data_IF_463551699877
#
_entry.id   IF_463551699877
#
_cell.length_a   1.000
_cell.length_b   1.000
_cell.length_c   1.000
_cell.angle_alpha   90.00
_cell.angle_beta   90.00
_cell.angle_gamma   90.00
#
_symmetry.space_group_name_H-M   'P 1'
#
loop_
_entity.id
_entity.type
_entity.pdbx_description
1 polymer ?
#
# COMPACT_ATOMS: atom_id res chain seq x y z
N UNK A 1 45.92 -16.49 -61.62
CA UNK A 1 46.25 -17.67 -60.43
C UNK A 1 45.13 -17.20 -59.42
N UNK A 2 43.43 -17.46 -59.00
CA UNK A 2 42.68 -18.60 -58.76
C UNK A 2 42.84 -19.16 -57.43
N UNK A 3 41.80 -18.72 -56.70
CA UNK A 3 42.12 -19.99 -54.76
C UNK A 3 40.74 -18.68 -54.13
N UNK A 4 39.32 -19.38 -54.93
CA UNK A 4 38.33 -19.82 -54.39
C UNK A 4 38.12 -19.25 -52.79
N UNK A 5 37.00 -18.59 -52.94
CA UNK A 5 35.44 -18.68 -51.93
C UNK A 5 35.53 -19.83 -51.12
N UNK A 6 35.29 -20.72 -50.37
CA UNK A 6 34.15 -21.66 -49.40
C UNK A 6 33.52 -21.02 -48.76
N UNK A 7 32.05 -20.95 -49.07
CA UNK A 7 31.04 -20.66 -48.39
C UNK A 7 30.89 -22.44 -48.05
N UNK A 8 30.66 -22.00 -46.42
CA UNK A 8 30.17 -23.50 -45.55
C UNK A 8 28.08 -23.15 -45.44
N UNK A 9 27.99 -23.96 -46.49
CA UNK A 9 26.60 -24.49 -47.03
C UNK A 9 26.76 -25.53 -46.16
N UNK A 10 26.02 -25.26 -44.58
CA UNK A 10 26.25 -26.70 -43.74
C UNK A 10 24.94 -25.74 -42.44
N UNK A 11 24.84 -24.70 -42.33
CA UNK A 11 23.83 -24.12 -40.84
C UNK A 11 22.09 -23.52 -41.14
N UNK A 12 22.05 -24.50 -42.26
CA UNK A 12 20.29 -24.24 -42.72
C UNK A 12 19.41 -25.46 -42.74
N UNK A 13 19.22 -25.88 -41.69
CA UNK A 13 17.65 -26.97 -41.47
C UNK A 13 17.28 -27.45 -40.20
N UNK A 14 18.55 -27.25 -39.52
CA UNK A 14 17.53 -27.68 -38.02
C UNK A 14 17.59 -26.37 -37.37
N UNK A 15 17.00 -25.70 -37.24
CA UNK A 15 15.89 -24.95 -36.33
C UNK A 15 14.72 -24.25 -36.84
N UNK A 16 14.07 -25.12 -37.51
CA UNK A 16 12.49 -24.63 -38.02
C UNK A 16 11.40 -25.68 -36.85
N UNK A 17 11.92 -26.57 -36.01
CA UNK A 17 10.88 -27.76 -35.24
C UNK A 17 10.77 -26.90 -33.62
N UNK A 18 11.35 -26.70 -33.24
CA UNK A 18 11.39 -25.90 -31.50
C UNK A 18 10.34 -25.19 -31.40
N UNK A 19 10.52 -24.41 -32.13
CA UNK A 19 9.69 -23.03 -32.30
C UNK A 19 7.46 -22.96 -32.04
N UNK A 20 7.05 -23.90 -32.40
CA UNK A 20 5.88 -24.60 -32.66
C UNK A 20 4.75 -25.23 -31.33
N UNK A 21 5.81 -25.53 -30.43
CA UNK A 21 5.25 -26.06 -28.96
C UNK A 21 5.46 -24.95 -27.54
N UNK A 22 5.68 -23.82 -28.12
CA UNK A 22 5.19 -22.88 -26.62
C UNK A 22 4.11 -21.89 -26.90
N UNK A 23 3.03 -22.08 -27.51
CA UNK A 23 2.04 -21.46 -27.80
C UNK A 23 0.39 -21.63 -27.55
N UNK A 24 0.47 -22.21 -26.70
CA UNK A 24 -0.80 -23.15 -25.68
C UNK A 24 -0.84 -23.02 -24.04
N UNK A 25 0.17 -21.91 -23.49
CA UNK A 25 0.12 -21.32 -22.41
C UNK A 25 -0.05 -19.85 -22.42
N UNK A 26 -0.96 -19.31 -23.23
CA UNK A 26 -1.81 -17.93 -22.89
C UNK A 26 -2.38 -18.09 -21.47
N UNK A 27 -2.27 -17.03 -20.94
CA UNK A 27 -3.16 -17.25 -19.32
C UNK A 27 -4.55 -17.52 -19.55
N UNK A 28 -5.19 -18.43 -19.20
CA UNK A 28 -6.07 -18.81 -18.99
C UNK A 28 -6.78 -17.63 -18.20
N UNK A 29 -7.35 -16.33 -18.43
CA UNK A 29 -8.06 -15.49 -17.70
C UNK A 29 -9.92 -15.64 -18.51
N UNK A 30 -9.95 -16.88 -18.10
CA UNK A 30 -11.69 -17.07 -18.50
C UNK A 30 -12.21 -17.65 -17.33
N UNK A 31 -12.66 -17.11 -16.14
CA UNK A 31 -13.82 -17.33 -15.40
C UNK A 31 -13.88 -16.20 -14.69
N UNK A 32 -13.74 -15.07 -14.53
CA UNK A 32 -14.25 -13.97 -14.13
C UNK A 32 -15.82 -13.95 -14.64
N UNK A 33 -16.50 -14.43 -14.12
CA UNK A 33 -17.78 -14.41 -14.13
C UNK A 33 -17.86 -13.15 -13.89
N UNK A 34 -19.36 -12.07 -13.76
CA UNK A 34 -20.06 -11.00 -13.98
C UNK A 34 -19.91 -9.88 -12.49
N UNK A 35 -19.15 -10.52 -11.43
CA UNK A 35 -19.31 -10.48 -10.32
C UNK A 35 -18.52 -8.54 -10.12
N UNK A 36 -19.30 -8.28 -10.18
CA UNK A 36 -19.10 -6.98 -9.16
C UNK A 36 -19.79 -6.38 -7.81
N UNK A 37 -18.98 -5.79 -7.17
CA UNK A 37 -18.99 -5.08 -5.76
C UNK A 37 -20.06 -4.40 -5.72
N UNK A 38 -20.52 -3.54 -6.62
CA UNK A 38 -21.37 -2.52 -6.81
C UNK A 38 -22.69 -3.29 -6.26
N UNK A 39 -23.06 -4.47 -7.29
CA UNK A 39 -24.38 -5.40 -7.43
C UNK A 39 -24.26 -5.96 -6.08
N UNK A 40 -23.23 -6.46 -5.59
CA UNK A 40 -22.61 -7.41 -3.97
C UNK A 40 -22.12 -6.54 -2.99
N UNK A 41 -22.07 -5.66 -3.02
CA UNK A 41 -21.49 -4.91 -1.61
C UNK A 41 -21.19 -5.76 -0.67
N UNK A 42 -20.38 -5.04 0.63
CA UNK A 42 -20.18 -6.18 1.98
C UNK A 42 -21.72 -5.65 2.21
N UNK A 43 -22.63 -6.81 2.91
CA UNK A 43 -23.31 -6.74 3.61
C UNK A 43 -23.44 -5.62 5.15
N UNK A 44 -24.57 -4.70 5.09
CA UNK A 44 -24.02 -3.50 5.82
C UNK A 44 -25.19 -3.75 6.81
N UNK A 45 -26.27 -4.22 6.63
CA UNK A 45 -27.82 -4.02 7.24
C UNK A 45 -28.54 -5.87 7.31
N UNK A 46 -27.78 -6.57 6.91
CA UNK A 46 -28.61 -8.11 6.52
C UNK A 46 -27.45 -9.10 7.57
N UNK A 47 -26.38 -8.33 8.19
CA UNK A 47 -25.74 -9.24 9.26
C UNK A 47 -26.45 -9.42 10.29
N UNK A 48 -26.73 -10.48 10.59
CA UNK A 48 -27.17 -11.34 12.59
C UNK A 48 -26.19 -10.71 13.51
N UNK A 49 -26.83 -10.37 14.40
CA UNK A 49 -25.92 -9.81 15.92
C UNK A 49 -25.04 -11.00 16.11
N UNK A 50 -25.07 -12.39 15.97
CA UNK A 50 -24.04 -13.52 15.88
C UNK A 50 -22.60 -13.12 15.01
N UNK A 51 -23.38 -12.86 13.88
CA UNK A 51 -22.45 -12.90 13.04
C UNK A 51 -21.04 -11.65 13.08
N UNK A 52 -22.30 -10.33 13.66
CA UNK A 52 -21.42 -9.18 14.08
C UNK A 52 -20.70 -9.47 14.91
N UNK A 53 -21.15 -10.16 16.37
CA UNK A 53 -20.25 -10.63 17.45
C UNK A 53 -18.97 -11.89 16.67
N UNK A 54 -18.92 -12.73 15.69
CA UNK A 54 -17.93 -13.49 15.04
C UNK A 54 -17.08 -12.64 14.27
N UNK A 55 -17.48 -11.40 13.67
CA UNK A 55 -16.88 -10.58 13.13
C UNK A 55 -15.94 -9.78 14.08
N UNK A 56 -16.42 -8.72 15.07
CA UNK A 56 -15.94 -8.11 15.69
C UNK A 56 -14.67 -8.89 17.14
N UNK A 57 -14.56 -10.32 17.16
CA UNK A 57 -14.14 -10.83 17.82
C UNK A 57 -13.51 -9.84 19.53
N UNK A 58 -12.63 -10.07 20.03
CA UNK A 58 -11.89 -9.42 21.34
C UNK A 58 -11.41 -8.07 20.48
N UNK A 59 -12.21 -7.53 19.95
CA UNK A 59 -11.90 -5.80 19.56
C UNK A 59 -10.98 -5.03 20.40
N UNK A 60 -10.67 -5.24 22.17
CA UNK A 60 -10.13 -4.79 22.45
C UNK A 60 -8.72 -5.13 22.56
N UNK A 61 -8.50 -6.41 22.56
CA UNK A 61 -7.20 -7.06 21.89
C UNK A 61 -6.65 -6.41 20.59
N UNK A 62 -7.96 -6.82 19.75
CA UNK A 62 -7.38 -7.60 18.27
C UNK A 62 -7.14 -5.75 17.37
N UNK A 63 -7.48 -5.12 17.80
CA UNK A 63 -8.20 -3.68 17.11
C UNK A 63 -6.59 -3.46 16.76
N UNK A 64 -5.22 -3.80 17.54
CA UNK A 64 -4.25 -2.69 17.40
C UNK A 64 -3.13 -3.97 16.53
N UNK A 65 -3.43 -5.50 16.14
CA UNK A 65 -3.36 -6.35 15.15
C UNK A 65 -3.33 -6.20 14.32
N UNK A 66 -2.49 -6.31 12.87
CA UNK A 66 -2.51 -6.66 11.95
C UNK A 66 -3.87 -7.19 11.31
N UNK A 67 -4.81 -6.54 10.65
CA UNK A 67 -5.82 -6.79 9.90
C UNK A 67 -6.65 -7.02 11.01
N UNK A 68 -6.71 -6.03 12.11
CA UNK A 68 -7.62 -6.09 13.63
C UNK A 68 -7.64 -7.35 14.15
N UNK A 69 -6.71 -8.69 14.26
CA UNK A 69 -7.02 -9.65 14.66
C UNK A 69 -8.11 -10.70 13.72
N UNK A 70 -7.28 -10.10 12.87
CA UNK A 70 -8.81 -11.17 11.58
C UNK A 70 -9.95 -10.90 11.71
N UNK A 71 -10.58 -9.62 11.66
CA UNK A 71 -11.76 -8.87 11.86
C UNK A 71 -11.52 -8.46 10.44
N UNK A 72 -11.33 -8.64 9.57
CA UNK A 72 -10.90 -8.75 7.76
C UNK A 72 -11.00 -9.72 7.15
N UNK A 73 -9.85 -11.01 8.02
CA UNK A 73 -10.93 -12.23 7.23
C UNK A 73 -12.23 -13.10 7.86
N UNK A 74 -12.48 -12.98 9.08
CA UNK A 74 -13.70 -12.61 9.63
C UNK A 74 -14.85 -12.45 8.36
N UNK A 75 -14.98 -11.12 8.55
CA UNK A 75 -16.05 -10.15 7.39
C UNK A 75 -15.86 -11.07 5.77
N UNK A 76 -14.33 -11.57 5.33
CA UNK A 76 -14.01 -11.75 4.10
C UNK A 76 -15.57 -13.32 4.20
N UNK A 77 -15.05 -14.21 5.83
CA UNK A 77 -16.09 -15.24 5.64
C UNK A 77 -17.48 -15.31 5.59
N UNK A 78 -18.09 -14.43 6.34
CA UNK A 78 -19.37 -13.88 6.28
C UNK A 78 -19.88 -12.95 4.85
N UNK A 79 -18.84 -12.79 3.82
CA UNK A 79 -19.32 -12.07 2.12
C UNK A 79 -19.42 -13.63 1.76
N UNK A 80 -18.54 -14.36 1.68
CA UNK A 80 -18.54 -15.51 1.46
C UNK A 80 -20.14 -16.48 1.62
N UNK A 81 -20.74 -16.15 2.77
CA UNK A 81 -21.98 -16.68 3.25
C UNK A 81 -23.30 -16.04 2.80
N UNK A 82 -22.87 -15.23 2.15
CA UNK A 82 -24.10 -14.15 1.21
C UNK A 82 -23.95 -14.10 -0.03
N UNK A 83 -22.69 -14.44 -0.74
CA UNK A 83 -22.18 -14.72 -2.33
C UNK A 83 -21.48 -15.58 -2.22
N UNK A 84 -22.04 -16.71 -2.04
CA UNK A 84 -21.09 -18.31 -2.36
C UNK A 84 -20.94 -18.67 -3.53
N UNK A 85 -21.58 -17.97 -4.89
CA UNK A 85 -21.04 -17.55 -6.25
C UNK A 85 -19.61 -16.93 -6.24
N UNK A 86 -19.38 -16.22 -5.43
CA UNK A 86 -17.85 -15.27 -5.34
C UNK A 86 -16.92 -16.14 -5.36
N UNK A 87 -17.13 -17.14 -4.33
CA UNK A 87 -15.54 -18.08 -3.87
C UNK A 87 -15.32 -18.96 -5.40
N UNK A 88 -16.24 -19.02 -6.21
CA UNK A 88 -15.92 -19.66 -7.33
C UNK A 88 -15.18 -19.29 -8.74
N UNK A 89 -15.37 -18.07 -8.15
CA UNK A 89 -14.82 -16.62 -9.53
C UNK A 89 -13.37 -16.83 -9.64
N UNK A 90 -12.86 -17.17 -8.63
CA UNK A 90 -11.35 -17.36 -8.83
C UNK A 90 -10.55 -18.11 -7.77
N UNK A 91 -8.98 -18.74 -8.03
CA UNK A 91 -8.20 -19.25 -7.03
C UNK A 91 -8.86 -18.43 -5.42
N UNK A 92 -8.66 -19.34 -4.17
CA UNK A 92 -9.47 -18.96 -3.05
C UNK A 92 -8.29 -17.20 -2.23
N UNK A 93 -7.37 -17.52 -2.88
CA UNK A 93 -5.93 -16.48 -2.44
C UNK A 93 -6.43 -15.22 -3.03
N UNK A 94 -6.91 -15.45 -4.39
CA UNK A 94 -6.83 -14.58 -5.47
C UNK A 94 -8.28 -13.85 -5.43
N UNK A 95 -9.17 -13.71 -4.63
CA UNK A 95 -10.78 -14.32 -4.58
C UNK A 95 -10.46 -12.99 -3.29
N UNK A 96 -9.76 -13.54 -2.32
CA UNK A 96 -9.76 -12.90 -0.80
C UNK A 96 -8.81 -11.55 -1.38
N UNK A 97 -7.35 -11.90 -1.99
CA UNK A 97 -7.14 -10.27 -2.44
C UNK A 97 -8.09 -8.92 -3.01
N UNK A 98 -8.46 -9.78 -3.77
CA UNK A 98 -9.76 -8.64 -4.96
C UNK A 98 -10.88 -8.41 -3.83
N UNK A 99 -11.11 -8.89 -3.09
CA UNK A 99 -12.34 -8.75 -1.80
C UNK A 99 -11.30 -7.63 -0.81
N UNK A 100 -10.25 -7.65 -0.73
CA UNK A 100 -9.93 -6.60 -0.14
C UNK A 100 -9.56 -5.30 -0.41
N UNK A 101 -8.99 -5.37 -1.77
CA UNK A 101 -8.58 -4.20 -2.88
C UNK A 101 -10.06 -3.44 -3.01
N UNK A 102 -11.49 -4.19 -2.72
CA UNK A 102 -12.70 -3.43 -3.05
C UNK A 102 -12.83 -2.31 -1.63
N UNK A 103 -12.54 -3.41 -0.14
CA UNK A 103 -12.56 -2.92 0.45
C UNK A 103 -11.89 -1.47 0.84
N UNK A 104 -10.47 -1.83 0.24
CA UNK A 104 -9.79 -0.32 0.57
C UNK A 104 -9.93 0.47 -0.89
N UNK A 105 -10.88 0.33 -1.78
CA UNK A 105 -11.44 1.21 -2.18
C UNK A 105 -12.91 1.73 -2.44
N UNK A 106 -13.41 1.07 -1.11
CA UNK A 106 -14.61 1.71 -0.73
C UNK A 106 -14.15 2.99 0.62
N UNK A 107 -13.78 3.97 0.50
CA UNK A 107 -13.57 5.18 1.65
C UNK A 107 -14.64 5.17 2.73
N UNK A 108 -15.59 4.70 2.91
CA UNK A 108 -16.49 4.60 3.63
C UNK A 108 -16.41 3.49 4.25
N UNK A 109 -15.73 2.53 4.06
CA UNK A 109 -15.93 1.12 4.70
C UNK A 109 -14.37 1.05 5.63
N UNK A 110 -14.88 0.90 6.96
CA UNK A 110 -14.67 0.71 8.37
C UNK A 110 -13.12 -0.35 8.37
N UNK A 111 -13.73 -1.44 7.32
CA UNK A 111 -12.35 -2.27 7.35
C UNK A 111 -10.92 -1.67 6.61
N UNK A 112 -10.99 -1.13 6.09
CA UNK A 112 -9.97 0.12 5.26
C UNK A 112 -9.01 0.07 6.28
N UNK A 113 -9.50 1.16 7.75
CA UNK A 113 -8.55 0.95 8.56
C UNK A 113 -7.82 -0.25 9.45
N UNK A 114 -8.64 -1.05 9.31
CA UNK A 114 -8.12 -2.17 9.71
C UNK A 114 -7.30 -2.99 8.76
N UNK A 115 -6.91 -2.52 7.92
CA UNK A 115 -5.98 -3.73 6.62
C UNK A 115 -5.00 -2.00 6.57
N UNK A 116 -4.53 -1.07 7.12
CA UNK A 116 -3.68 -0.23 7.06
C UNK A 116 -3.29 0.66 8.70
N UNK A 117 -4.23 1.11 8.92
CA UNK A 117 -4.63 2.14 9.97
C UNK A 117 -3.33 0.89 11.48
N UNK A 118 -4.26 -0.11 11.90
CA UNK A 118 -3.36 -1.01 12.50
C UNK A 118 -1.98 -1.19 12.13
N UNK A 119 -1.10 -1.58 10.99
CA UNK A 119 -0.01 -1.09 10.79
C UNK A 119 1.22 -0.24 11.49
N UNK A 120 0.27 1.23 10.78
CA UNK A 120 1.06 2.34 11.59
C UNK A 120 1.17 2.73 13.09
N UNK A 121 -0.08 1.97 13.67
CA UNK A 121 -0.51 2.13 15.14
C UNK A 121 0.60 1.00 15.93
N UNK A 122 1.18 -0.08 15.21
CA UNK A 122 1.72 -1.11 15.64
C UNK A 122 3.14 -0.63 15.72
N UNK A 123 3.37 0.20 14.72
CA UNK A 123 5.03 0.58 14.75
C UNK A 123 5.02 1.68 15.90
N UNK A 124 4.16 2.81 15.61
CA UNK A 124 3.91 3.67 16.78
C UNK A 124 3.85 3.57 18.57
N UNK A 125 2.95 2.07 18.17
CA UNK A 125 3.25 1.70 19.76
C UNK A 125 4.46 0.99 20.36
N UNK A 126 5.05 0.32 19.44
CA UNK A 126 6.34 -0.23 19.74
C UNK A 126 7.52 1.46 19.88
N UNK A 127 7.64 1.98 19.14
CA UNK A 127 8.46 2.95 19.23
C UNK A 127 7.78 4.31 20.58
N UNK A 128 6.56 3.69 21.01
CA UNK A 128 6.35 4.42 22.81
C UNK A 128 6.58 3.22 23.54
N UNK A 129 6.82 2.52 23.47
CA UNK A 129 7.45 1.38 24.82
C UNK A 129 8.53 1.47 24.79
N UNK A 130 9.71 1.19 23.38
CA UNK A 130 11.09 1.36 23.83
C UNK A 130 11.78 2.03 22.54
N UNK A 131 11.86 3.12 22.10
CA UNK A 131 12.26 3.38 21.03
C UNK A 131 13.80 3.32 21.00
N UNK A 132 14.50 2.44 21.84
CA UNK A 132 15.72 2.61 21.70
C UNK A 132 16.28 1.05 21.20
N UNK A 133 15.07 0.30 20.92
CA UNK A 133 15.33 -1.09 20.46
C UNK A 133 15.31 -0.96 18.13
N UNK A 134 14.64 0.03 18.48
CA UNK A 134 14.36 0.36 16.92
C UNK A 134 16.04 1.19 15.99
N UNK A 135 16.87 0.30 15.42
CA UNK A 135 17.80 0.75 14.90
C UNK A 135 17.89 1.70 13.89
N UNK A 136 16.97 1.18 12.85
CA UNK A 136 16.75 1.45 11.31
C UNK A 136 15.84 3.15 11.54
N UNK A 137 15.65 3.80 10.81
CA UNK A 137 14.59 4.95 10.48
C UNK A 137 14.40 4.95 8.86
N UNK A 138 12.99 5.48 8.95
CA UNK A 138 12.19 5.47 7.70
C UNK A 138 11.64 7.08 7.01
N UNK A 139 12.16 7.63 5.79
CA UNK A 139 12.01 8.71 5.33
C UNK A 139 11.39 8.37 3.88
N UNK A 140 10.76 7.19 3.58
CA UNK A 140 10.49 6.82 2.07
C UNK A 140 11.87 5.82 1.86
N UNK A 141 12.55 5.55 2.57
CA UNK A 141 13.85 4.89 2.61
C UNK A 141 14.18 4.61 3.29
N UNK A 142 15.15 3.30 3.61
CA UNK A 142 15.21 2.72 4.94
C UNK A 142 16.68 3.35 4.65
N UNK A 143 17.08 4.06 6.47
CA UNK A 143 18.33 4.45 6.84
C UNK A 143 18.83 3.04 8.14
N UNK A 144 19.99 2.52 7.79
CA UNK A 144 20.63 1.16 8.93
C UNK A 144 20.03 0.49 8.49
N UNK A 145 21.02 -0.88 8.80
CA UNK A 145 20.89 -2.49 8.54
C UNK A 145 19.67 -3.45 9.25
N UNK A 146 18.15 -3.67 9.00
CA UNK A 146 17.69 -4.50 10.07
C UNK A 146 18.51 -5.69 11.11
N UNK A 147 18.48 -5.53 12.11
CA UNK A 147 19.38 -6.62 12.91
C UNK A 147 18.51 -7.09 14.13
N UNK A 148 17.73 -6.29 14.50
CA UNK A 148 17.21 -6.78 15.61
C UNK A 148 15.46 -7.49 15.06
N UNK A 149 14.21 -7.84 15.64
CA UNK A 149 13.22 -8.32 15.68
C UNK A 149 12.34 -7.29 14.89
N UNK A 150 12.64 -6.26 16.27
CA UNK A 150 12.11 -4.64 16.28
C UNK A 150 12.28 -4.16 14.60
N UNK A 151 13.76 -4.05 13.95
CA UNK A 151 13.64 -3.77 12.51
C UNK A 151 12.91 -4.18 12.13
N UNK A 152 13.48 -6.08 11.77
CA UNK A 152 12.29 -6.78 10.88
C UNK A 152 10.56 -6.14 11.24
N UNK A 153 10.43 -6.23 12.35
CA UNK A 153 9.21 -6.09 12.33
C UNK A 153 8.45 -4.80 11.83
N UNK A 154 8.88 -3.23 12.11
CA UNK A 154 9.24 -1.80 11.36
C UNK A 154 9.16 -2.03 10.10
N UNK A 155 10.02 -3.03 9.39
CA UNK A 155 10.28 -2.59 7.91
C UNK A 155 9.62 -3.78 7.36
N UNK A 156 8.87 -4.49 8.10
CA UNK A 156 8.17 -5.25 7.42
C UNK A 156 6.55 -4.52 7.17
N UNK A 157 6.17 -3.68 8.50
CA UNK A 157 4.68 -2.91 8.40
C UNK A 157 4.61 -1.91 7.42
N UNK A 158 6.16 -0.74 7.54
CA UNK A 158 6.13 0.06 6.59
C UNK A 158 6.10 -0.57 4.85
N UNK A 159 6.91 -1.91 4.60
CA UNK A 159 6.94 -2.05 3.10
C UNK A 159 5.10 -2.73 2.66
N UNK A 160 4.25 -3.23 3.70
CA UNK A 160 3.17 -3.18 3.50
C UNK A 160 2.53 -2.41 3.17
N UNK A 161 2.33 -1.51 4.49
CA UNK A 161 1.89 0.39 4.23
C UNK A 161 1.84 1.07 3.19
N UNK A 162 3.37 0.83 2.34
CA UNK A 162 4.08 1.66 1.22
C UNK A 162 3.37 0.66 0.05
N UNK A 163 3.19 -0.56 -0.02
CA UNK A 163 2.64 -1.57 -0.85
C UNK A 163 1.27 -1.02 -1.54
N UNK A 164 0.46 -0.88 -0.12
CA UNK A 164 -1.07 -0.79 0.03
C UNK A 164 -1.27 0.73 -0.54
N UNK A 165 -0.57 1.79 0.11
CA UNK A 165 -0.70 3.32 -0.64
C UNK A 165 -0.12 3.60 -1.85
N UNK A 166 0.75 2.59 -2.89
CA UNK A 166 1.04 2.69 -3.61
C UNK A 166 -0.33 2.03 -4.59
N UNK A 167 -0.98 1.42 -4.40
CA UNK A 167 -1.89 1.24 -5.33
C UNK A 167 -2.94 2.58 -5.53
N UNK A 168 -3.22 3.86 -4.40
CA UNK A 168 -3.98 4.95 -4.96
C UNK A 168 -4.68 4.97 -3.77
N UNK A 169 -4.92 4.15 -2.80
CA UNK A 169 -6.34 4.19 -1.67
C UNK A 169 -6.15 5.02 -0.88
N UNK A 170 -6.69 5.72 -1.02
CA UNK A 170 -6.82 7.15 0.18
C UNK A 170 -6.94 6.75 1.82
N UNK A 171 -7.58 5.91 2.06
CA UNK A 171 -7.11 5.38 3.30
C UNK A 171 -6.12 4.71 3.71
N UNK A 172 -5.18 4.08 2.62
CA UNK A 172 -3.94 3.97 2.86
C UNK A 172 -2.76 4.98 2.76
N UNK A 173 -2.64 5.96 2.00
CA UNK A 173 -1.98 7.22 1.83
C UNK A 173 -2.40 7.72 3.04
N UNK A 174 -3.64 7.73 3.63
CA UNK A 174 -3.45 8.79 4.66
C UNK A 174 -2.99 8.08 6.29
N UNK A 175 -3.32 6.63 6.54
CA UNK A 175 -2.35 5.85 7.23
C UNK A 175 -0.74 5.63 7.06
N UNK A 176 -0.57 6.16 5.97
CA UNK A 176 0.97 5.82 5.38
C UNK A 176 1.64 7.84 5.60
N UNK A 177 0.37 8.48 5.50
CA UNK A 177 0.91 9.83 6.08
C UNK A 177 0.52 9.49 7.64
N UNK A 178 -0.20 9.03 8.31
CA UNK A 178 -0.14 9.00 9.84
C UNK A 178 0.79 8.36 10.87
N UNK A 179 1.62 7.47 9.93
CA UNK A 179 3.13 7.23 10.50
C UNK A 179 4.04 8.07 10.91
N UNK A 180 4.56 9.42 10.21
CA UNK A 180 5.16 10.57 9.89
C UNK A 180 4.92 10.88 11.44
N UNK A 181 6.35 11.48 12.09
CA UNK A 181 6.14 11.99 13.16
C UNK A 181 6.81 11.61 14.80
N UNK A 182 7.70 10.74 14.22
CA UNK A 182 8.49 10.09 15.33
C UNK A 182 9.58 9.81 14.97
N UNK A 183 11.02 9.87 15.56
CA UNK A 183 12.26 9.37 15.92
C UNK A 183 12.59 8.42 14.86
N UNK A 184 11.60 7.51 14.20
CA UNK A 184 11.78 5.80 13.74
C UNK A 184 11.15 6.39 12.40
N UNK A 185 10.16 7.32 12.45
CA UNK A 185 9.46 7.10 10.32
C UNK A 185 9.17 9.25 10.45
N UNK A 186 10.20 9.51 9.81
CA UNK A 186 10.20 11.09 9.37
C UNK A 186 10.30 11.26 7.94
N UNK A 187 8.96 11.24 6.90
CA UNK A 187 8.90 11.12 5.53
C UNK A 187 9.41 12.27 5.15
N UNK A 188 10.27 12.16 3.76
CA UNK A 188 10.78 13.03 2.94
C UNK A 188 10.26 14.38 2.51
N UNK A 189 10.15 15.97 2.37
CA UNK A 189 9.47 16.38 1.76
C UNK A 189 8.66 16.08 0.44
N UNK A 190 9.37 15.09 -0.11
CA UNK A 190 8.86 14.78 -1.74
C UNK A 190 7.10 13.80 -1.45
N UNK A 191 7.83 13.01 -0.42
CA UNK A 191 6.47 12.19 -0.47
C UNK A 191 5.34 12.83 0.48
N UNK A 192 5.79 13.94 1.77
CA UNK A 192 4.71 14.27 2.38
C UNK A 192 3.89 15.27 1.60
N UNK A 193 4.64 15.91 0.39
CA UNK A 193 4.17 16.85 -0.84
C UNK A 193 3.25 15.34 -1.29
N UNK A 194 3.57 14.87 -1.94
CA UNK A 194 2.90 13.65 -3.09
C UNK A 194 1.71 13.09 -2.17
N UNK A 195 1.83 12.89 -0.84
CA UNK A 195 0.08 12.26 -0.50
C UNK A 195 -0.49 13.70 0.09
N UNK A 196 -0.04 14.57 0.85
CA UNK A 196 -1.16 15.83 0.96
C UNK A 196 -1.56 16.47 -0.51
N UNK A 197 -0.82 16.30 -1.66
CA UNK A 197 -2.00 16.31 -2.86
C UNK A 197 -2.89 14.98 -3.63
N UNK A 198 -2.25 13.87 -2.67
CA UNK A 198 -2.90 12.92 -3.61
C UNK A 198 -4.39 12.92 -2.39
N UNK A 199 -4.37 13.01 -1.23
CA UNK A 199 -5.55 13.07 -0.16
C UNK A 199 -6.23 14.27 -0.32
N UNK A 200 -5.61 15.57 -1.13
CA UNK A 200 -6.28 16.40 -0.99
C UNK A 200 -7.97 16.30 -1.50
N UNK A 201 -8.83 16.90 -0.63
CA UNK A 201 -10.42 16.79 -0.99
C UNK A 201 -11.15 15.03 -0.84
N UNK A 202 -10.17 14.33 -0.57
CA UNK A 202 -10.42 13.00 -0.04
C UNK A 202 -11.07 12.97 0.83
N UNK A 203 -12.64 11.96 1.24
CA UNK A 203 -13.41 11.85 2.40
C UNK A 203 -12.68 11.34 3.64
N UNK A 204 -11.80 10.29 3.34
CA UNK A 204 -10.83 10.18 4.17
C UNK A 204 -9.84 11.27 5.21
N UNK A 205 -9.33 12.03 4.14
CA UNK A 205 -8.48 13.63 5.52
C UNK A 205 -9.49 14.46 5.48
N UNK A 206 -10.91 14.67 5.14
CA UNK A 206 -11.68 15.70 5.25
C UNK A 206 -12.34 15.17 7.00
N UNK A 207 -12.33 13.88 7.27
CA UNK A 207 -13.38 13.39 8.11
C UNK A 207 -12.27 13.56 9.32
N UNK A 208 -11.12 13.02 8.71
CA UNK A 208 -9.90 13.07 9.77
C UNK A 208 -9.26 14.41 10.25
N UNK A 209 -9.59 15.96 9.45
CA UNK A 209 -8.95 16.58 9.31
C UNK A 209 -7.83 17.09 9.14
N UNK A 210 -7.12 16.15 8.51
CA UNK A 210 -5.95 16.23 8.03
C UNK A 210 -5.05 17.29 8.07
N UNK A 211 -5.48 18.24 7.12
CA UNK A 211 -5.20 19.38 6.89
C UNK A 211 -5.73 20.58 7.15
N UNK A 212 -6.94 20.69 8.46
CA UNK A 212 -8.03 21.37 8.82
C UNK A 212 -7.58 22.63 9.32
N UNK A 213 -6.07 22.53 10.21
CA UNK A 213 -5.23 23.73 10.73
C UNK A 213 -3.94 24.05 10.53
N UNK A 214 -3.74 25.24 10.82
CA UNK A 214 -2.42 26.11 10.95
C UNK A 214 -1.30 25.88 12.24
N UNK A 215 -1.84 25.14 13.15
CA UNK A 215 -1.81 24.67 14.25
C UNK A 215 -1.29 22.80 14.54
N UNK A 216 -1.42 22.58 13.04
CA UNK A 216 -1.59 20.96 13.16
C UNK A 216 0.27 20.38 13.49
N UNK A 217 0.29 19.54 14.35
CA UNK A 217 1.71 19.08 14.99
C UNK A 217 2.13 18.10 13.34
N UNK A 218 1.65 17.75 12.25
CA UNK A 218 1.87 17.42 11.16
C UNK A 218 2.06 17.98 10.52
N UNK A 219 3.71 17.58 10.16
CA UNK A 219 4.61 18.06 8.97
C UNK A 219 4.29 18.46 7.56
N UNK A 220 3.06 17.48 7.55
CA UNK A 220 2.37 17.83 6.10
C UNK A 220 1.89 19.55 6.13
N UNK A 221 1.54 19.75 7.22
CA UNK A 221 0.95 21.12 6.96
C UNK A 221 1.91 22.62 7.37
N UNK A 222 3.06 22.03 7.43
CA UNK A 222 4.33 22.84 7.92
C UNK A 222 4.32 24.22 6.72
N UNK A 223 4.23 25.11 6.52
CA UNK A 223 4.27 26.39 5.78
C UNK A 223 5.57 25.88 5.14
N UNK A 224 6.78 25.48 5.45
CA UNK A 224 8.25 25.32 4.74
C UNK A 224 8.05 24.03 3.52
N UNK A 225 7.00 22.85 3.92
CA UNK A 225 7.14 21.72 3.45
C UNK A 225 7.36 22.25 1.84
N UNK A 226 6.37 23.21 0.97
CA UNK A 226 6.98 23.18 -0.31
C UNK A 226 7.67 24.19 -0.57
N UNK A 227 8.57 24.78 0.02
CA UNK A 227 9.67 25.39 0.18
C UNK A 227 11.24 24.57 -0.08
N UNK A 228 10.96 23.20 0.35
CA UNK A 228 11.89 22.26 0.61
C UNK A 228 12.12 21.54 -1.26
N UNK A 229 11.06 21.87 -1.80
CA UNK A 229 11.07 21.93 -3.16
C UNK A 229 11.38 22.58 -4.50
N UNK A 230 12.47 22.66 -5.04
CA UNK A 230 12.53 22.87 -5.99
C UNK A 230 11.13 22.84 -7.04
N UNK A 231 11.51 24.21 -8.15
CA UNK A 231 10.10 23.71 -8.94
C UNK A 231 9.82 22.81 -9.89
N UNK A 232 11.17 22.36 -10.36
CA UNK A 232 11.18 21.44 -11.39
C UNK A 232 11.12 19.76 -10.35
N UNK A 233 11.40 19.36 -9.26
CA UNK A 233 10.76 18.53 -8.41
C UNK A 233 9.03 18.19 -7.79
N UNK A 234 8.34 19.64 -7.76
CA UNK A 234 7.51 19.87 -8.15
C UNK A 234 6.61 19.73 -8.71
N UNK A 235 6.93 19.86 -10.09
CA UNK A 235 6.41 19.60 -11.20
C UNK A 235 6.04 18.20 -11.49
N UNK A 236 7.66 17.49 -11.02
CA UNK A 236 7.69 15.91 -11.16
C UNK A 236 6.74 15.10 -10.16
N UNK A 237 6.55 15.64 -9.19
CA UNK A 237 5.45 15.59 -8.03
C UNK A 237 4.04 15.49 -8.31
N UNK A 238 3.98 16.14 -9.00
CA UNK A 238 2.65 16.75 -9.62
C UNK A 238 2.25 15.63 -10.67
N UNK A 239 3.39 15.45 -11.38
CA UNK A 239 2.63 14.75 -12.31
C UNK A 239 2.22 13.42 -12.01
N UNK A 240 3.38 12.44 -10.81
CA UNK A 240 2.97 11.53 -10.12
C UNK A 240 2.02 11.20 -9.33
N UNK A 241 1.37 12.46 -8.72
CA UNK A 241 -0.21 11.94 -8.07
C UNK A 241 -0.89 12.09 -9.08
N UNK A 242 -0.83 12.53 -10.70
CA UNK A 242 -1.81 12.80 -11.51
C UNK A 242 -2.14 11.09 -11.99
N UNK A 243 -0.66 10.43 -11.93
CA UNK A 243 -0.91 8.94 -12.04
C UNK A 243 -1.33 7.87 -11.23
N UNK A 244 -0.92 8.10 -9.78
CA UNK A 244 -1.58 7.95 -8.47
C UNK A 244 -0.17 6.99 -8.48
N UNK A 245 1.11 7.51 -9.18
CA UNK A 245 2.68 6.67 -8.97
C UNK A 245 3.28 7.00 -7.36
N UNK A 246 3.10 6.63 -6.81
CA UNK A 246 3.66 6.91 -5.68
C UNK A 246 5.27 6.43 -5.61
N UNK A 247 5.50 4.89 -6.07
CA UNK A 247 6.67 3.80 -6.56
C UNK A 247 7.15 5.03 -7.04
N UNK A 248 7.43 5.69 -7.74
CA UNK A 248 8.14 6.92 -9.12
C UNK A 248 8.66 7.99 -8.10
N UNK A 249 7.85 8.41 -6.73
CA UNK A 249 7.87 9.61 -5.91
C UNK A 249 9.82 8.66 -5.40
N UNK A 250 8.78 7.23 -4.41
CA UNK A 250 10.11 6.89 -3.52
C UNK A 250 11.24 6.44 -4.62
N UNK A 251 11.09 5.69 -5.65
CA UNK A 251 12.71 5.48 -6.41
C UNK A 251 13.29 6.92 -6.72
N UNK A 252 13.01 8.00 -6.61
CA UNK A 252 13.33 9.32 -7.02
C UNK A 252 13.67 10.41 -5.43
N UNK A 253 13.34 9.90 -4.45
CA UNK A 253 12.97 10.64 -3.47
C UNK A 253 14.99 10.52 -2.93
N UNK A 254 15.29 11.56 -2.60
CA UNK A 254 16.58 11.47 -2.24
C UNK A 254 17.13 11.08 -0.81
N UNK A 255 18.57 10.98 -0.42
CA UNK A 255 18.05 10.67 1.23
C UNK A 255 17.70 11.60 2.00
N UNK A 256 17.60 10.86 3.13
CA UNK A 256 16.69 11.38 4.22
C UNK A 256 17.39 12.88 4.61
N UNK A 257 16.64 13.67 4.01
CA UNK A 257 16.76 14.95 4.24
C UNK A 257 16.95 15.75 5.29
N UNK A 258 17.23 17.06 5.26
CA UNK A 258 17.61 17.94 6.57
C UNK A 258 15.90 18.11 7.35
N UNK A 259 15.69 17.78 8.55
CA UNK A 259 14.37 17.73 9.57
C UNK A 259 14.39 19.31 10.02
N UNK A 260 15.25 20.10 9.93
CA UNK A 260 14.95 21.33 10.48
C UNK A 260 14.28 22.12 9.88
N UNK A 261 13.45 21.97 8.77
CA UNK A 261 12.24 23.07 8.87
C UNK A 261 11.08 22.44 9.45
N UNK A 262 11.25 21.29 10.13
CA UNK A 262 10.40 20.56 11.14
C UNK A 262 10.14 21.59 12.50
N UNK A 263 9.53 21.50 13.02
CA UNK A 263 9.61 22.55 14.28
C UNK A 263 10.27 21.55 15.36
N UNK A 264 11.28 21.42 16.44
CA UNK A 264 11.70 20.73 17.01
C UNK A 264 10.69 19.96 17.99
N UNK A 265 11.01 18.43 18.17
CA UNK A 265 9.98 17.68 18.54
C UNK A 265 10.75 18.43 20.75
#
# INVERSE_FOLDING_TARGET
>A
MRGKAAISFARLVFASAAFMLMSLSGPQTSFAGDWSFQEHPQPSTEISFEELLYIDGDWKRDGMLPECGGKVHRSYEIYLKYFPDYAETAEPEQAYQTWRDYILADEENSLGGCMTGAYAYAIETLYKRDPSRITVSYCGRFSGEPTTEEDLFVVDKIRYLEGVADKGFAVAQGYYLLMDGNSVVRLNPDILYFLRRALDGSSFANDLGLFDTQDSIFAVNSPGLEEQLSSERKAFVDGAVLRNDLSAVLETTGPCGDTAWREAD
#
